data_IF_112108165667
#
_entry.id   IF_112108165667
#
_cell.length_a   1.000
_cell.length_b   1.000
_cell.length_c   1.000
_cell.angle_alpha   90.00
_cell.angle_beta   90.00
_cell.angle_gamma   90.00
#
_symmetry.space_group_name_H-M   'P 1'
#
loop_
_entity.id
_entity.type
_entity.pdbx_description
1 polymer ?
#
# COMPACT_ATOMS: atom_id res chain seq x y z
N UNK A 1 2.54 17.57 -10.74
CA UNK A 1 1.27 17.52 -10.65
C UNK A 1 0.57 17.66 -9.15
N UNK A 2 1.24 17.25 -7.78
CA UNK A 2 1.02 17.63 -6.58
C UNK A 2 0.73 18.77 -6.30
N UNK A 3 0.97 20.08 -6.59
CA UNK A 3 1.29 21.46 -5.98
C UNK A 3 0.02 22.15 -5.52
N UNK A 4 -0.92 21.76 -6.67
CA UNK A 4 -2.31 22.40 -6.42
C UNK A 4 -2.87 21.34 -5.32
N UNK A 5 -2.66 20.25 -5.37
CA UNK A 5 -3.23 19.33 -4.09
C UNK A 5 -2.75 19.60 -2.33
N UNK A 6 -1.05 19.72 -2.42
CA UNK A 6 -0.20 20.55 -1.16
C UNK A 6 -0.85 21.72 -0.80
N UNK A 7 -0.90 22.51 -1.78
CA UNK A 7 -1.52 23.84 -1.52
C UNK A 7 -2.98 24.18 -1.18
N UNK A 8 -3.75 23.11 -1.28
CA UNK A 8 -4.87 23.05 -0.78
C UNK A 8 -4.92 22.26 0.76
N UNK A 9 -4.49 21.47 1.14
CA UNK A 9 -4.37 20.80 1.98
C UNK A 9 -3.50 22.16 3.29
N UNK A 10 -2.23 22.54 2.58
CA UNK A 10 -1.72 23.55 3.19
C UNK A 10 -2.45 25.01 3.46
N UNK A 11 -3.52 25.16 3.00
CA UNK A 11 -4.43 26.17 2.82
C UNK A 11 -5.41 25.48 3.83
N UNK A 12 -6.19 24.65 3.90
CA UNK A 12 -7.28 24.01 4.51
C UNK A 12 -7.13 23.88 5.99
N UNK A 13 -5.75 23.28 6.29
CA UNK A 13 -5.59 22.21 7.89
C UNK A 13 -4.52 23.68 8.59
N UNK A 14 -4.25 24.49 7.74
CA UNK A 14 -3.24 25.38 8.36
C UNK A 14 -1.81 24.84 8.83
N UNK A 15 -1.48 24.08 7.68
CA UNK A 15 0.05 23.03 8.30
C UNK A 15 0.88 23.58 7.14
N UNK A 16 1.97 22.91 7.26
CA UNK A 16 3.44 22.82 6.81
C UNK A 16 3.27 21.88 6.03
N UNK A 17 3.35 21.60 4.34
CA UNK A 17 3.31 20.58 3.64
C UNK A 17 4.55 20.26 3.17
N UNK A 18 5.49 19.14 2.99
CA UNK A 18 6.37 18.64 2.62
C UNK A 18 6.06 17.62 1.22
N UNK A 19 6.28 17.96 0.03
CA UNK A 19 6.33 17.03 -0.85
C UNK A 19 7.44 16.20 -1.51
N UNK A 20 7.78 14.97 -1.14
CA UNK A 20 9.10 14.28 -1.39
C UNK A 20 8.91 14.34 -2.90
N UNK A 21 9.98 14.86 -3.91
CA UNK A 21 10.21 14.30 -5.20
C UNK A 21 11.25 13.06 -5.19
N UNK A 22 10.50 12.03 -4.84
CA UNK A 22 11.41 10.73 -5.23
C UNK A 22 11.59 10.09 -6.46
N UNK A 23 12.89 9.71 -6.66
CA UNK A 23 13.36 8.69 -7.97
C UNK A 23 12.45 8.09 -8.54
N UNK A 24 12.15 7.89 -9.78
CA UNK A 24 11.30 7.15 -10.83
C UNK A 24 11.78 6.13 -11.33
N UNK A 25 11.06 4.57 -11.05
CA UNK A 25 11.74 3.52 -12.04
C UNK A 25 10.55 3.76 -13.69
N UNK A 26 11.24 3.43 -14.75
CA UNK A 26 12.73 2.14 -14.31
C UNK A 26 13.77 3.07 -14.53
N UNK A 27 14.36 4.20 -14.14
CA UNK A 27 15.73 4.70 -13.85
C UNK A 27 16.31 4.60 -12.45
N UNK A 28 15.21 4.18 -11.88
CA UNK A 28 15.78 3.93 -10.32
C UNK A 28 15.01 2.89 -10.18
N UNK A 29 14.97 1.66 -9.98
CA UNK A 29 13.98 0.42 -9.63
C UNK A 29 13.61 0.68 -8.26
N UNK A 30 13.27 -0.74 -7.35
CA UNK A 30 12.81 -0.33 -5.85
C UNK A 30 14.36 -1.32 -5.62
N UNK A 31 14.85 -0.45 -4.06
CA UNK A 31 13.75 -0.02 -3.02
C UNK A 31 14.02 2.24 -3.50
N UNK A 32 14.87 2.16 -4.44
CA UNK A 32 14.81 3.78 -4.39
C UNK A 32 14.24 4.67 -3.57
N UNK A 33 12.72 4.75 -4.22
CA UNK A 33 12.29 5.73 -3.56
C UNK A 33 11.48 5.56 -2.20
N UNK A 34 11.44 3.96 -1.48
CA UNK A 34 10.85 3.82 -0.55
C UNK A 34 12.55 4.57 0.26
N UNK A 35 13.86 4.88 0.08
CA UNK A 35 14.93 5.27 0.25
C UNK A 35 14.63 6.53 0.41
N UNK A 36 14.15 6.90 -0.52
CA UNK A 36 14.22 8.67 -0.70
C UNK A 36 13.00 9.36 0.34
N UNK A 37 12.32 8.57 0.65
CA UNK A 37 10.87 9.17 1.39
C UNK A 37 11.45 8.69 2.31
N UNK A 38 12.11 7.46 3.28
CA UNK A 38 12.44 7.24 4.87
C UNK A 38 13.49 8.57 5.12
N UNK A 39 13.87 8.80 4.34
CA UNK A 39 15.47 10.03 4.27
C UNK A 39 14.89 11.08 4.60
N UNK A 40 14.17 11.39 3.52
CA UNK A 40 13.20 12.78 3.53
C UNK A 40 12.30 12.79 4.68
N UNK A 41 11.52 11.85 5.50
CA UNK A 41 10.58 11.32 6.44
C UNK A 41 11.52 12.08 7.77
N UNK A 42 12.70 10.75 7.81
CA UNK A 42 13.83 11.40 8.82
C UNK A 42 14.53 12.89 8.86
N UNK A 43 14.84 13.20 8.10
CA UNK A 43 15.38 14.62 8.04
C UNK A 43 14.22 15.94 8.71
N UNK A 44 12.96 15.61 8.27
CA UNK A 44 12.23 16.63 8.51
C UNK A 44 11.79 16.60 10.11
N UNK A 45 11.62 14.69 10.37
CA UNK A 45 10.88 14.96 12.10
C UNK A 45 12.38 15.52 12.72
N UNK A 46 13.38 15.33 12.39
CA UNK A 46 14.59 15.78 13.17
C UNK A 46 14.52 17.72 13.30
N UNK A 47 14.24 17.80 12.07
CA UNK A 47 14.40 19.47 11.69
C UNK A 47 13.04 20.45 11.81
N UNK A 48 12.01 19.50 12.61
CA UNK A 48 10.61 20.27 12.27
C UNK A 48 10.14 21.40 12.91
N UNK A 49 10.85 21.67 13.88
CA UNK A 49 11.28 22.71 14.81
C UNK A 49 11.78 24.31 14.36
N UNK A 50 12.90 23.55 13.32
CA UNK A 50 13.50 25.07 12.22
C UNK A 50 12.52 25.60 11.49
N UNK A 51 11.30 24.42 11.40
CA UNK A 51 10.45 24.86 10.17
C UNK A 51 9.01 25.61 10.80
N UNK A 52 8.97 25.75 12.38
CA UNK A 52 8.16 26.10 13.42
C UNK A 52 6.91 25.10 13.00
N UNK A 53 6.77 23.71 13.05
CA UNK A 53 6.27 22.50 13.19
C UNK A 53 6.84 22.24 14.44
N UNK A 54 5.12 21.41 15.03
CA UNK A 54 5.20 20.43 15.85
C UNK A 54 5.88 19.49 16.00
N UNK A 55 6.71 19.04 16.03
CA UNK A 55 7.02 17.19 16.01
C UNK A 55 6.40 16.10 16.38
N UNK A 56 5.58 16.72 17.54
CA UNK A 56 4.38 15.78 18.01
C UNK A 56 3.06 15.62 16.97
N UNK A 57 2.73 16.54 15.81
CA UNK A 57 1.43 16.88 14.78
C UNK A 57 2.12 16.40 13.87
N UNK A 58 3.04 15.24 13.47
CA UNK A 58 3.87 14.90 11.92
C UNK A 58 2.68 13.88 11.42
N UNK A 59 2.63 14.49 10.46
CA UNK A 59 1.20 13.36 9.56
C UNK A 59 2.41 12.74 8.50
N UNK A 60 2.45 11.45 7.87
CA UNK A 60 2.40 11.24 6.61
C UNK A 60 1.26 11.09 5.84
N UNK A 61 1.13 11.17 4.73
CA UNK A 61 0.36 10.92 3.35
C UNK A 61 0.78 10.19 2.18
N UNK A 62 -0.01 9.37 1.64
CA UNK A 62 0.20 9.51 0.19
C UNK A 62 -1.21 8.65 -0.57
N UNK A 63 -1.33 8.65 -2.15
CA UNK A 63 -2.20 7.96 -2.58
C UNK A 63 -1.33 6.99 -3.22
N UNK A 64 -2.30 6.05 -4.00
CA UNK A 64 -1.72 5.01 -4.77
C UNK A 64 -0.16 4.16 -4.23
N UNK A 65 0.80 3.71 -5.07
CA UNK A 65 2.37 3.97 -4.76
C UNK A 65 2.68 4.84 -3.87
N UNK A 66 2.48 5.84 -3.61
CA UNK A 66 2.13 6.99 -2.75
C UNK A 66 2.22 6.24 -1.08
N UNK A 67 0.73 5.59 -1.54
CA UNK A 67 0.38 5.17 -0.16
C UNK A 67 1.05 3.76 0.45
N UNK A 68 1.28 3.11 -0.59
CA UNK A 68 2.43 1.90 0.05
C UNK A 68 3.50 2.80 0.63
N UNK A 69 4.48 3.67 -0.22
CA UNK A 69 5.58 3.88 0.30
C UNK A 69 5.11 4.71 1.72
N UNK A 70 3.93 5.38 2.09
CA UNK A 70 3.41 5.91 3.13
C UNK A 70 3.32 4.99 4.18
N UNK A 71 2.89 3.93 4.04
CA UNK A 71 2.70 2.22 5.23
C UNK A 71 4.00 1.60 5.58
N UNK A 72 5.04 2.26 4.44
CA UNK A 72 6.70 1.18 4.45
C UNK A 72 7.42 1.97 5.42
N UNK A 73 7.09 3.01 4.89
CA UNK A 73 7.57 4.16 5.99
C UNK A 73 7.61 4.42 7.56
N UNK A 74 6.29 4.44 7.82
CA UNK A 74 5.63 4.26 8.83
C UNK A 74 5.89 3.50 9.50
N UNK A 75 6.13 1.97 8.76
CA UNK A 75 6.29 0.26 9.51
C UNK A 75 8.25 1.02 9.96
N UNK A 76 8.88 1.16 9.22
CA UNK A 76 10.58 1.76 9.42
C UNK A 76 10.63 2.45 10.87
N UNK A 77 10.01 3.15 10.82
CA UNK A 77 10.03 4.59 11.95
C UNK A 77 9.57 4.18 13.26
N UNK A 78 8.83 2.98 13.51
CA UNK A 78 8.10 2.37 14.46
C UNK A 78 9.02 1.82 16.00
N UNK A 79 9.76 1.68 15.18
CA UNK A 79 11.18 1.04 16.37
C UNK A 79 12.39 2.35 16.69
N UNK A 80 11.95 3.17 15.82
CA UNK A 80 12.99 4.72 16.07
C UNK A 80 12.85 5.37 17.16
N UNK A 81 13.57 4.97 18.34
CA UNK A 81 13.38 5.95 19.30
C UNK A 81 14.34 7.26 19.69
N UNK A 82 15.01 7.40 18.80
CA UNK A 82 15.92 8.98 18.27
C UNK A 82 14.68 9.92 17.71
N UNK A 83 13.61 9.46 17.18
CA UNK A 83 12.48 10.36 16.38
C UNK A 83 11.23 10.64 16.85
N UNK A 84 10.90 12.22 17.23
CA UNK A 84 9.71 11.77 17.29
C UNK A 84 8.71 10.94 16.65
N UNK A 85 7.50 10.05 17.13
CA UNK A 85 7.03 9.36 16.42
C UNK A 85 5.61 9.79 15.21
N UNK A 86 4.95 9.71 14.66
CA UNK A 86 4.24 10.07 13.67
C UNK A 86 3.11 10.08 14.47
N UNK A 87 2.16 11.20 14.30
CA UNK A 87 0.72 11.18 14.77
C UNK A 87 -0.03 10.70 14.42
N UNK A 88 -0.18 10.00 12.77
CA UNK A 88 -1.17 9.38 11.67
C UNK A 88 -0.36 8.95 10.87
N UNK A 89 -1.26 7.91 9.47
CA UNK A 89 -0.80 7.99 8.61
C UNK A 89 -1.86 8.18 7.79
N UNK A 90 -1.92 8.86 6.74
CA UNK A 90 -2.93 8.52 5.58
C UNK A 90 -2.85 7.95 4.49
N UNK A 91 -3.70 6.70 4.11
CA UNK A 91 -3.25 6.32 2.58
C UNK A 91 -4.99 5.90 2.49
N UNK A 92 -4.52 6.50 0.67
CA UNK A 92 -5.29 7.31 -0.04
C UNK A 92 -5.33 5.68 -0.95
N UNK A 93 -6.40 4.62 -1.27
CA UNK A 93 -6.42 3.29 -2.37
C UNK A 93 -5.08 2.77 -2.57
N UNK A 94 -4.39 2.49 -1.35
CA UNK A 94 -2.99 2.12 -1.45
C UNK A 94 -3.01 0.66 -2.39
N UNK A 95 -1.82 0.49 -3.18
CA UNK A 95 -1.23 -0.74 -3.10
C UNK A 95 -0.87 -1.42 -1.79
N UNK A 96 -0.97 -2.94 -1.40
CA UNK A 96 -0.49 -2.98 -0.38
C UNK A 96 -0.17 -4.55 0.41
N UNK A 97 -0.24 -4.96 -1.38
CA UNK A 97 -0.01 -6.94 -1.47
C UNK A 97 0.21 -7.24 -2.36
N UNK A 98 1.00 -8.07 -2.71
CA UNK A 98 0.86 -9.09 -3.96
C UNK A 98 1.51 -10.69 -3.48
N UNK A 99 0.26 -11.06 -2.96
CA UNK A 99 -0.25 -12.48 -2.49
C UNK A 99 -1.08 -13.15 -2.93
N UNK A 100 -2.48 -12.32 -3.13
CA UNK A 100 -3.28 -12.61 -3.91
C UNK A 100 -4.12 -11.54 -4.84
N UNK A 101 -4.02 -11.61 -5.83
CA UNK A 101 -4.13 -10.90 -7.25
C UNK A 101 -5.29 -11.42 -7.86
N UNK A 102 -6.36 -12.16 -7.27
CA UNK A 102 -7.87 -12.59 -7.62
C UNK A 102 -8.78 -12.15 -6.58
N UNK A 103 -8.11 -11.58 -5.22
CA UNK A 103 -9.17 -10.71 -4.62
C UNK A 103 -10.43 -10.17 -5.25
N UNK A 104 -11.81 -10.12 -4.68
CA UNK A 104 -12.62 -9.92 -5.43
C UNK A 104 -12.55 -8.53 -6.09
N UNK A 105 -12.26 -7.45 -5.61
CA UNK A 105 -11.56 -5.97 -6.38
C UNK A 105 -11.13 -6.42 -7.57
N UNK A 106 -9.72 -7.43 -7.37
CA UNK A 106 -9.19 -7.57 -8.94
C UNK A 106 -9.66 -7.89 -9.77
N UNK A 107 -10.95 -8.94 -9.25
CA UNK A 107 -12.03 -9.70 -10.52
C UNK A 107 -12.90 -8.54 -11.10
N UNK A 108 -13.71 -7.46 -9.99
CA UNK A 108 -14.91 -7.11 -10.04
C UNK A 108 -14.32 -5.70 -10.74
N UNK A 109 -12.98 -5.10 -10.60
CA UNK A 109 -12.89 -3.75 -11.60
C UNK A 109 -11.49 -4.30 -12.29
N UNK A 110 -11.40 -4.91 -13.08
CA UNK A 110 -9.99 -5.65 -13.84
C UNK A 110 -10.01 -4.33 -15.11
N UNK A 111 -11.79 -4.41 -15.47
CA UNK A 111 -11.76 -3.35 -16.70
C UNK A 111 -12.44 -2.00 -16.46
N UNK A 112 -12.15 -1.35 -15.07
CA UNK A 112 -12.48 -0.02 -14.69
C UNK A 112 -11.31 0.81 -14.81
N UNK A 113 -12.03 2.35 -15.28
CA UNK A 113 -11.19 3.35 -15.69
C UNK A 113 -9.95 3.54 -14.82
N UNK A 114 -8.65 4.15 -15.35
CA UNK A 114 -7.47 4.73 -15.36
C UNK A 114 -6.77 3.26 -14.58
N UNK A 115 -7.07 2.97 -13.60
CA UNK A 115 -6.00 1.41 -13.38
C UNK A 115 -6.95 -0.13 -13.43
N UNK A 116 -6.04 -0.51 -14.85
CA UNK A 116 -6.57 -2.15 -14.99
C UNK A 116 -5.69 -2.56 -14.24
N UNK A 117 -6.33 -3.81 -13.98
CA UNK A 117 -5.51 -5.19 -13.16
C UNK A 117 -4.24 -5.43 -13.79
N UNK A 118 -4.50 -5.80 -15.05
CA UNK A 118 -2.89 -5.56 -16.16
C UNK A 118 -2.27 -4.78 -15.47
N UNK A 119 -2.43 -3.26 -15.93
CA UNK A 119 -1.88 -2.09 -15.57
C UNK A 119 -0.83 -2.37 -14.34
N UNK A 120 -1.66 -2.37 -13.18
CA UNK A 120 -1.20 -2.47 -11.65
C UNK A 120 0.17 -3.57 -11.90
N UNK A 121 -0.19 -5.07 -12.78
CA UNK A 121 1.20 -5.78 -12.51
C UNK A 121 2.43 -5.11 -13.51
N UNK A 122 1.90 -4.65 -14.33
CA UNK A 122 3.00 -3.71 -15.35
C UNK A 122 3.63 -2.79 -14.73
N UNK A 123 2.79 -2.06 -14.05
CA UNK A 123 3.51 -1.17 -12.91
C UNK A 123 4.26 -1.99 -12.08
N UNK A 124 4.05 -2.69 -11.22
CA UNK A 124 4.61 -3.42 -10.07
C UNK A 124 6.18 -4.49 -10.65
N UNK A 125 5.90 -4.53 -11.99
CA UNK A 125 7.00 -5.04 -12.16
C UNK A 125 7.59 -4.42 -13.05
N UNK A 126 7.33 -3.47 -13.69
CA UNK A 126 8.13 -2.36 -14.04
C UNK A 126 9.37 -1.82 -12.68
N UNK A 127 8.88 -1.50 -11.41
CA UNK A 127 9.35 -0.56 -10.18
C UNK A 127 9.76 -1.68 -9.83
N UNK A 128 10.24 -2.95 -9.78
CA UNK A 128 11.07 -3.84 -9.45
C UNK A 128 12.37 -4.69 -10.67
N UNK A 129 12.01 -3.86 -11.65
CA UNK A 129 13.09 -4.16 -12.48
C UNK A 129 12.88 -5.68 -13.22
N UNK A 130 11.35 -6.48 -13.31
CA UNK A 130 11.67 -7.38 -13.81
C UNK A 130 10.57 -8.10 -15.38
N UNK A 131 10.86 -8.87 -15.46
CA UNK A 131 10.43 -9.20 -16.76
C UNK A 131 8.59 -9.23 -16.89
N UNK A 132 8.12 -8.43 -18.00
CA UNK A 132 6.80 -8.63 -17.90
C UNK A 132 5.66 -9.80 -18.17
N UNK A 133 7.15 -10.83 -19.58
CA UNK A 133 6.53 -12.06 -19.41
C UNK A 133 6.03 -12.90 -17.88
N UNK A 134 6.35 -12.59 -16.79
CA UNK A 134 6.17 -12.91 -15.65
C UNK A 134 4.21 -12.79 -15.13
N UNK A 135 3.52 -11.64 -16.07
CA UNK A 135 2.38 -11.30 -15.46
C UNK A 135 1.41 -12.44 -15.57
N UNK A 136 1.23 -13.30 -16.86
CA UNK A 136 0.29 -14.51 -16.79
C UNK A 136 0.30 -15.45 -15.56
N UNK A 137 1.33 -15.47 -14.68
CA UNK A 137 1.91 -16.68 -13.94
C UNK A 137 1.65 -15.74 -12.48
N UNK A 138 1.87 -14.38 -12.48
CA UNK A 138 1.61 -13.64 -11.22
C UNK A 138 0.00 -13.63 -11.32
N UNK A 139 -1.12 -13.33 -12.22
CA UNK A 139 -2.34 -13.49 -12.18
C UNK A 139 -2.76 -14.93 -11.87
N UNK A 140 -2.52 -15.99 -12.08
CA UNK A 140 -2.24 -17.87 -11.86
C UNK A 140 -1.90 -17.86 -10.31
N UNK A 141 -1.32 -16.91 -9.58
CA UNK A 141 -0.76 -17.07 -8.31
C UNK A 141 0.50 -18.06 -8.20
N UNK A 142 1.06 -18.38 -9.41
CA UNK A 142 2.02 -19.50 -9.59
C UNK A 142 3.15 -18.70 -8.89
N UNK A 143 3.63 -17.65 -8.49
CA UNK A 143 4.38 -16.69 -7.75
C UNK A 143 4.37 -16.83 -6.37
N UNK A 144 3.24 -17.67 -5.71
CA UNK A 144 2.87 -18.05 -4.26
C UNK A 144 3.54 -18.99 -3.97
N UNK A 145 4.85 -20.10 -3.35
CA UNK A 145 5.09 -21.05 -2.69
C UNK A 145 3.84 -21.39 -1.77
N UNK A 146 3.75 -22.63 -1.06
CA UNK A 146 2.86 -23.62 -0.14
C UNK A 146 3.17 -23.05 1.06
N UNK A 147 4.03 -22.79 0.82
CA UNK A 147 4.61 -22.28 2.92
C UNK A 147 4.41 -20.86 2.73
N UNK A 148 4.08 -19.80 1.71
CA UNK A 148 3.97 -18.69 1.67
C UNK A 148 2.74 -18.33 1.95
N UNK A 149 2.02 -18.93 1.36
CA UNK A 149 0.64 -19.10 1.06
C UNK A 149 -0.37 -19.40 3.06
N UNK A 150 0.41 -20.51 3.32
CA UNK A 150 0.11 -20.67 4.87
C UNK A 150 0.43 -19.58 5.38
N UNK A 151 1.77 -18.81 5.41
CA UNK A 151 1.74 -17.83 5.77
C UNK A 151 1.01 -16.52 6.34
N UNK A 152 1.00 -15.85 4.92
CA UNK A 152 0.07 -15.43 4.71
C UNK A 152 -1.40 -15.47 4.46
N UNK A 153 -1.73 -16.49 4.53
CA UNK A 153 -3.59 -17.01 4.64
C UNK A 153 -3.78 -16.28 5.84
N UNK A 154 -3.47 -16.03 7.00
CA UNK A 154 -3.84 -14.99 8.31
C UNK A 154 -4.45 -13.52 8.02
N UNK A 155 -3.49 -13.09 6.98
CA UNK A 155 -3.44 -11.54 6.39
C UNK A 155 -4.52 -11.48 5.22
N UNK A 156 -3.88 -12.54 4.28
CA UNK A 156 -4.80 -11.99 3.10
C UNK A 156 -5.44 -13.38 2.49
N UNK A 157 -6.59 -12.99 2.94
CA UNK A 157 -7.62 -14.09 2.69
C UNK A 157 -9.22 -13.48 1.99
N UNK A 158 -10.13 -13.88 0.84
CA UNK A 158 -10.43 -13.16 0.41
C UNK A 158 -12.43 -13.42 1.84
N UNK A 159 -11.89 -14.34 2.59
CA UNK A 159 -12.83 -14.16 3.66
C UNK A 159 -12.92 -13.41 4.38
N UNK A 160 -11.91 -12.32 4.72
CA UNK A 160 -11.74 -11.38 5.46
C UNK A 160 -12.49 -9.92 4.65
N UNK A 161 -12.82 -10.37 3.68
CA UNK A 161 -13.61 -9.23 2.93
C UNK A 161 -15.10 -9.18 3.14
N UNK A 162 -15.44 -8.08 3.57
CA UNK A 162 -16.92 -8.56 4.07
C UNK A 162 -17.99 -8.50 2.51
N UNK A 163 -19.31 -8.91 2.91
CA UNK A 163 -19.99 -10.00 2.00
C UNK A 163 -20.22 -8.86 0.39
N UNK A 164 -20.69 -7.89 1.18
CA UNK A 164 -21.48 -6.63 0.14
C UNK A 164 -20.02 -6.62 -1.23
N UNK A 165 -18.64 -6.42 -0.33
CA UNK A 165 -18.08 -6.09 -1.47
C UNK A 165 -17.68 -7.90 -2.43
N UNK A 166 -18.35 -8.58 -2.04
CA UNK A 166 -18.18 -9.70 -3.22
C UNK A 166 -19.55 -10.26 -3.78
N UNK A 167 -20.50 -9.53 -4.29
CA UNK A 167 -22.03 -9.56 -5.08
C UNK A 167 -21.53 -8.91 -6.01
N UNK A 168 -20.84 -8.17 -7.04
CA UNK A 168 -20.45 -7.95 -8.13
C UNK A 168 -19.72 -8.87 -8.72
N UNK A 169 -20.09 -10.68 -8.82
CA UNK A 169 -19.62 -12.00 -9.53
C UNK A 169 -17.94 -12.39 -9.24
N UNK A 170 -17.99 -12.06 -7.76
CA UNK A 170 -16.44 -12.51 -7.49
C UNK A 170 -16.69 -13.98 -7.53
N UNK A 171 -15.59 -14.76 -7.85
CA UNK A 171 -15.58 -16.26 -7.87
C UNK A 171 -14.04 -16.71 -7.22
N UNK A 172 -14.13 -17.73 -6.54
CA UNK A 172 -13.44 -18.24 -5.92
C UNK A 172 -12.16 -18.75 -6.97
N UNK A 173 -10.68 -18.10 -7.05
CA UNK A 173 -10.02 -18.56 -8.13
C UNK A 173 -9.65 -20.07 -7.70
N UNK A 174 -9.31 -20.99 -9.08
CA UNK A 174 -8.68 -22.22 -8.95
C UNK A 174 -7.39 -22.11 -8.20
N UNK A 175 -7.13 -22.97 -7.60
CA UNK A 175 -5.62 -23.29 -6.44
C UNK A 175 -4.77 -23.81 -7.84
N UNK A 176 -3.78 -22.95 -8.15
CA UNK A 176 -2.46 -23.14 -9.72
C UNK A 176 -1.23 -23.82 -8.57
N UNK A 177 -0.45 -24.57 -9.03
CA UNK A 177 0.56 -24.86 -8.51
C UNK A 177 1.47 -24.31 -8.84
N UNK A 178 2.32 -23.76 -7.31
CA UNK A 178 3.54 -22.82 -7.63
C UNK A 178 4.50 -23.08 -9.08
N UNK A 179 5.06 -22.43 -9.57
CA UNK A 179 6.13 -22.16 -10.47
C UNK A 179 7.57 -22.01 -9.32
N UNK A 180 8.80 -23.17 -8.81
CA UNK A 180 10.24 -22.42 -8.14
C UNK A 180 10.76 -21.97 -8.91
N UNK A 181 10.50 -21.47 -10.42
CA UNK A 181 11.34 -20.52 -11.11
C UNK A 181 10.48 -18.91 -10.82
N UNK A 182 9.34 -19.18 -11.23
CA UNK A 182 8.43 -17.99 -10.75
C UNK A 182 8.72 -17.46 -9.09
N UNK A 183 8.64 -18.28 -8.19
CA UNK A 183 8.76 -17.78 -6.91
C UNK A 183 9.93 -17.42 -6.19
N UNK A 184 11.37 -17.95 -6.91
CA UNK A 184 12.24 -17.04 -7.20
C UNK A 184 12.89 -16.08 -7.42
N UNK A 185 12.82 -16.12 -8.61
CA UNK A 185 12.43 -14.81 -9.25
C UNK A 185 11.85 -13.03 -8.73
N UNK A 186 10.30 -13.80 -8.18
CA UNK A 186 9.40 -12.85 -7.53
C UNK A 186 9.58 -12.59 -6.05
N UNK A 187 10.90 -12.84 -5.41
CA UNK A 187 10.99 -12.88 -4.37
C UNK A 187 10.75 -11.30 -3.74
N UNK A 188 11.09 -10.49 -4.18
CA UNK A 188 10.82 -9.38 -3.38
C UNK A 188 9.68 -8.22 -3.40
N UNK A 189 8.62 -9.20 -3.99
CA UNK A 189 7.64 -8.89 -4.47
C UNK A 189 6.58 -9.06 -2.79
N UNK A 190 7.46 -9.90 -1.93
CA UNK A 190 7.31 -10.09 -0.56
C UNK A 190 7.92 -9.64 0.43
N UNK A 191 8.36 -8.46 0.38
CA UNK A 191 9.28 -7.74 1.24
C UNK A 191 8.15 -6.60 1.84
N UNK A 192 8.23 -6.57 2.61
CA UNK A 192 6.92 -5.49 3.92
C UNK A 192 7.43 -4.17 3.05
N UNK A 193 8.15 -3.58 2.47
CA UNK A 193 8.20 -2.38 1.44
C UNK A 193 8.09 -2.66 0.52
N UNK A 194 7.55 -3.67 -0.22
CA UNK A 194 6.93 -3.57 -1.44
C UNK A 194 5.20 -4.05 -0.74
N UNK A 195 5.34 -4.89 -0.04
CA UNK A 195 3.70 -5.26 0.35
C UNK A 195 3.49 -4.85 2.00
N UNK A 196 3.06 -3.96 2.11
CA UNK A 196 3.22 -3.28 3.83
C UNK A 196 2.17 -4.26 4.28
N UNK A 197 1.43 -5.11 3.66
CA UNK A 197 0.25 -5.84 4.37
C UNK A 197 1.31 -6.93 4.83
N UNK A 198 2.44 -7.43 4.64
CA UNK A 198 3.05 -8.66 4.92
C UNK A 198 3.77 -7.94 5.86
N UNK A 199 4.20 -7.01 6.66
CA UNK A 199 5.09 -7.04 7.65
C UNK A 199 4.23 -7.46 8.85
N UNK A 200 5.38 -7.77 9.98
CA UNK A 200 4.91 -8.85 11.07
C UNK A 200 4.19 -8.28 12.21
N UNK A 201 3.31 -9.13 13.16
CA UNK A 201 2.28 -8.14 13.58
C UNK A 201 2.56 -7.23 15.01
N UNK A 202 3.83 -7.41 15.65
CA UNK A 202 4.57 -6.38 16.26
C UNK A 202 5.03 -5.29 15.95
N UNK A 203 5.36 -5.30 14.79
CA UNK A 203 5.56 -3.65 13.72
C UNK A 203 4.25 -3.27 13.62
N UNK A 204 2.92 -3.71 12.97
CA UNK A 204 1.71 -3.27 13.11
C UNK A 204 0.91 -3.03 14.14
N UNK A 205 1.21 -3.79 15.24
CA UNK A 205 0.81 -3.05 16.18
C UNK A 205 1.49 -1.88 17.14
N UNK A 206 2.63 -1.13 16.66
CA UNK A 206 2.98 -0.35 17.05
C UNK A 206 2.74 1.14 15.82
N UNK A 207 1.86 0.96 14.89
CA UNK A 207 1.75 1.85 13.97
C UNK A 207 0.78 3.14 14.45
N UNK A 208 0.77 4.29 14.06
CA UNK A 208 -0.15 5.21 14.34
C UNK A 208 -1.11 5.39 14.05
N UNK A 209 -2.14 6.06 14.70
CA UNK A 209 -3.30 6.19 13.97
C UNK A 209 -3.81 6.05 12.84
N UNK A 210 -4.64 5.50 11.76
CA UNK A 210 -4.44 6.00 10.15
C UNK A 210 -5.58 6.22 10.02
N UNK A 211 -5.82 6.73 8.68
CA UNK A 211 -6.86 6.61 7.75
C UNK A 211 -6.78 5.85 6.51
N UNK A 212 -7.75 5.54 6.01
CA UNK A 212 -7.82 4.70 4.86
C UNK A 212 -8.88 5.28 4.15
N UNK A 213 -8.81 5.63 3.00
CA UNK A 213 -9.40 5.93 2.07
C UNK A 213 -9.54 4.70 0.51
N UNK A 214 -10.79 4.27 0.24
CA UNK A 214 -10.89 3.24 -0.24
C UNK A 214 -12.05 3.76 -1.55
N UNK A 215 -12.16 3.13 -2.53
CA UNK A 215 -13.14 3.13 -3.65
C UNK A 215 -13.75 1.64 -4.59
N UNK A 216 -15.06 2.09 -4.41
CA UNK A 216 -15.50 0.85 -4.83
C UNK A 216 -15.38 0.84 -5.78
N UNK A 217 -14.77 1.38 -7.05
CA UNK A 217 -14.43 0.68 -8.81
C UNK A 217 -13.00 0.74 -8.67
N UNK A 218 -12.09 0.12 -7.82
CA UNK A 218 -10.73 0.43 -7.54
C UNK A 218 -10.02 -1.24 -7.86
N UNK A 219 -9.54 -1.39 -8.47
CA UNK A 219 -8.43 -3.48 -8.19
C UNK A 219 -7.74 -3.07 -7.07
N UNK A 220 -7.40 -1.86 -6.42
CA UNK A 220 -6.52 -2.25 -5.01
C UNK A 220 -7.49 -2.31 -3.63
N UNK A 221 -9.14 -2.12 -3.91
CA UNK A 221 -9.99 -1.83 -2.96
C UNK A 221 -9.64 -2.57 -1.54
N UNK A 222 -9.62 -3.96 -2.24
CA UNK A 222 -9.63 -5.42 -1.07
C UNK A 222 -8.10 -4.92 -0.30
N UNK A 223 -7.53 -4.51 -1.04
CA UNK A 223 -6.06 -4.43 -0.14
C UNK A 223 -5.91 -3.29 1.26
N UNK A 224 -6.50 -2.37 0.73
CA UNK A 224 -7.45 -1.05 2.11
C UNK A 224 -8.04 -1.79 3.19
N UNK A 225 -8.57 -2.61 2.84
CA UNK A 225 -10.16 -3.13 3.46
C UNK A 225 -9.44 -4.37 4.43
N UNK A 226 -8.13 -5.06 4.08
CA UNK A 226 -7.58 -5.94 4.42
C UNK A 226 -6.35 -5.21 5.61
N UNK A 227 -6.30 -4.39 5.11
CA UNK A 227 -4.84 -3.85 6.04
C UNK A 227 -5.83 -2.71 6.79
N UNK A 228 -6.77 -2.33 6.49
CA UNK A 228 -7.97 -1.49 7.85
C UNK A 228 -8.20 -2.90 9.06
N UNK A 229 -8.67 -3.85 8.52
CA UNK A 229 -8.75 -5.34 9.33
C UNK A 229 -8.00 -5.38 10.18
N UNK A 230 -6.60 -5.82 9.77
CA UNK A 230 -5.41 -6.07 10.43
C UNK A 230 -4.59 -5.24 11.35
N UNK A 231 -5.03 -3.38 11.18
CA UNK A 231 -5.17 -2.47 12.24
C UNK A 231 -6.09 -2.49 12.91
N UNK A 232 -6.79 -2.72 12.79
CA UNK A 232 -7.86 -3.04 13.72
C UNK A 232 -7.81 -4.28 15.03
N UNK A 233 -7.17 -5.02 14.57
CA UNK A 233 -7.08 -6.32 15.24
C UNK A 233 -5.89 -5.94 16.04
N UNK A 234 -5.15 -5.43 15.71
CA UNK A 234 -4.02 -5.40 16.54
C UNK A 234 -4.67 -3.87 17.23
N UNK A 235 -6.01 -3.51 17.86
CA UNK A 235 -5.55 -2.36 18.18
C UNK A 235 -5.60 -1.35 17.79
N UNK A 236 -5.11 -0.52 16.53
CA UNK A 236 -4.83 0.59 15.67
C UNK A 236 -6.13 1.17 15.58
N UNK A 237 -6.56 2.54 15.77
CA UNK A 237 -7.61 3.36 15.84
C UNK A 237 -7.39 3.69 14.52
N UNK A 238 -8.73 3.01 13.44
CA UNK A 238 -8.51 3.61 11.91
C UNK A 238 -9.78 4.12 11.38
N UNK A 239 -9.59 5.58 10.91
CA UNK A 239 -10.40 5.85 10.32
C UNK A 239 -10.78 5.88 8.73
N UNK A 240 -11.80 4.85 8.19
CA UNK A 240 -12.21 4.66 7.13
C UNK A 240 -13.27 5.12 6.38
N UNK A 241 -12.73 5.95 5.00
CA UNK A 241 -13.69 6.72 4.46
C UNK A 241 -13.80 5.73 3.04
N UNK A 242 -14.89 5.11 2.96
CA UNK A 242 -16.06 4.33 1.03
C UNK A 242 -16.35 5.19 0.00
N UNK A 243 -15.70 5.28 -0.73
CA UNK A 243 -16.31 6.27 -2.01
C UNK A 243 -17.10 5.37 -2.80
N UNK A 244 -17.98 5.29 -3.03
CA UNK A 244 -19.35 3.98 -3.42
C UNK A 244 -19.36 4.54 -5.12
N UNK A 245 -18.93 5.81 -5.48
CA UNK A 245 -18.82 6.06 -6.57
C UNK A 245 -17.30 6.21 -7.22
N UNK A 246 -16.43 5.97 -6.12
CA UNK A 246 -15.16 6.00 -6.47
C UNK A 246 -14.75 5.24 -7.43
N UNK A 247 -13.58 5.66 -7.99
CA UNK A 247 -12.27 4.95 -8.81
C UNK A 247 -11.44 5.53 -8.13
N UNK A 248 -10.05 4.58 -8.88
CA UNK A 248 -8.56 4.91 -8.63
C UNK A 248 -8.24 6.18 -9.21
N UNK A 249 -7.76 6.90 -8.51
CA UNK A 249 -7.36 9.01 -9.18
C UNK A 249 -8.30 9.35 -8.88
N UNK A 250 -9.94 9.64 -8.27
CA UNK A 250 -10.68 10.22 -7.68
C UNK A 250 -10.43 11.24 -7.07
N UNK A 251 -9.67 11.46 -6.03
CA UNK A 251 -8.49 12.46 -5.05
C UNK A 251 -7.80 13.11 -6.08
#
# INVERSE_FOLDING_TARGET
AYERTCRYFCRKTNSVVVCVGYRLAPEHPFPAQFEDCLTAAIHFLRTAQDHGVDPSRIVICGDSSGGTLTAAVAQALVNRRDLPKLRAQILIYPFLQCVDLNLPSYQQNDRVPILLKERTLVLGLKYVNMDLGLIKELFKGCHVSEDRRLKYQKWVSPDYIPHEFKTRGYKASPMYLPSKEVCEVVETVFDPVFSPLLAEDSVIAKLPETFILTCEFDVLRDDGLLYKKRLEDHGIKVTWCHLQEGFHGTV
#
